data_IF_302442978864
#
_entry.id   IF_302442978864
#
_cell.length_a   1.000
_cell.length_b   1.000
_cell.length_c   1.000
_cell.angle_alpha   90.00
_cell.angle_beta   90.00
_cell.angle_gamma   90.00
#
_symmetry.space_group_name_H-M   'P 1'
#
loop_
_entity.id
_entity.type
_entity.pdbx_description
1 polymer ?
#
# COMPACT_ATOMS: atom_id res chain seq x y z
N UNK A 1 -26.60 3.59 23.79
CA UNK A 1 -25.29 3.75 24.34
C UNK A 1 -23.98 4.01 22.95
N UNK A 2 -23.81 5.10 23.24
CA UNK A 2 -22.72 5.57 21.47
C UNK A 2 -21.11 5.15 22.58
N UNK A 3 -20.54 4.36 21.83
CA UNK A 3 -19.38 3.92 22.22
C UNK A 3 -17.96 4.17 21.61
N UNK A 4 -17.76 5.62 21.81
CA UNK A 4 -16.90 6.34 20.54
C UNK A 4 -16.42 6.95 21.84
N UNK A 5 -14.84 7.21 22.00
CA UNK A 5 -13.40 8.11 22.10
C UNK A 5 -12.36 8.74 21.52
N UNK A 6 -12.97 9.63 21.39
CA UNK A 6 -11.49 10.72 20.49
C UNK A 6 -12.61 10.88 18.97
N UNK A 7 -11.94 11.87 18.33
CA UNK A 7 -13.06 12.14 16.73
C UNK A 7 -11.51 12.52 16.39
N UNK A 8 -10.17 12.14 15.70
CA UNK A 8 -9.46 12.50 14.93
C UNK A 8 -10.12 12.58 13.50
N UNK A 9 -9.24 13.25 12.44
CA UNK A 9 -9.43 13.07 11.13
C UNK A 9 -8.77 12.53 10.31
N UNK A 10 -9.58 11.74 9.40
CA UNK A 10 -8.51 11.17 8.55
C UNK A 10 -8.28 12.03 6.81
N UNK A 11 -6.70 12.58 7.16
CA UNK A 11 -6.41 13.28 5.32
C UNK A 11 -5.92 12.20 4.56
N UNK A 12 -6.40 12.65 3.41
CA UNK A 12 -5.92 11.93 1.81
C UNK A 12 -4.32 12.63 1.94
N UNK A 13 -3.39 11.94 2.01
CA UNK A 13 -2.21 12.45 2.18
C UNK A 13 -1.71 13.79 1.36
N UNK A 14 -1.22 14.21 1.71
CA UNK A 14 -0.49 15.63 0.48
C UNK A 14 0.28 15.18 -0.54
N UNK A 15 -0.10 16.04 -1.90
CA UNK A 15 0.25 15.37 -2.98
C UNK A 15 1.17 14.27 -2.88
N UNK A 16 0.85 12.65 -2.56
CA UNK A 16 2.01 12.16 -2.85
C UNK A 16 1.29 10.47 -2.32
N UNK A 17 0.45 10.54 -1.36
CA UNK A 17 -0.82 9.35 -1.93
C UNK A 17 -1.84 9.92 -1.29
N UNK A 18 -3.18 8.98 -1.61
CA UNK A 18 -4.39 9.42 -1.51
C UNK A 18 -5.43 8.01 -0.82
N UNK A 19 -6.26 8.27 -0.53
CA UNK A 19 -6.86 7.28 0.18
C UNK A 19 -7.65 6.62 -0.54
N UNK A 20 -8.57 5.54 -0.39
CA UNK A 20 -9.40 4.30 -0.77
C UNK A 20 -10.39 3.98 -0.27
N UNK A 21 -11.98 3.86 -0.94
CA UNK A 21 -13.17 3.08 -0.55
C UNK A 21 -12.88 1.28 -0.43
N UNK A 22 -13.46 1.08 0.76
CA UNK A 22 -13.43 -0.21 1.02
C UNK A 22 -14.41 -1.37 0.35
N UNK A 23 -14.30 -2.02 -0.77
CA UNK A 23 -15.25 -2.77 -0.84
C UNK A 23 -14.91 -4.00 -2.34
N UNK A 24 -14.95 -5.34 -1.27
CA UNK A 24 -15.36 -6.57 -2.16
C UNK A 24 -16.66 -7.08 -2.34
N UNK A 25 -16.96 -6.91 -4.01
CA UNK A 25 -17.96 -8.11 -4.62
C UNK A 25 -19.54 -7.24 -4.79
N UNK A 26 -19.56 -6.48 -5.56
CA UNK A 26 -20.90 -6.36 -6.30
C UNK A 26 -22.30 -7.12 -6.69
N UNK A 27 -22.76 -5.50 -6.43
CA UNK A 27 -24.47 -5.28 -7.55
C UNK A 27 -24.39 -3.75 -7.74
N UNK A 28 -24.82 -3.27 -9.22
CA UNK A 28 -24.91 -1.89 -9.62
C UNK A 28 -26.03 -1.12 -8.93
N UNK A 29 -25.40 0.31 -9.23
CA UNK A 29 -26.30 1.09 -9.77
C UNK A 29 -25.62 2.70 -10.38
N UNK A 30 -26.41 3.90 -10.76
CA UNK A 30 -25.44 4.70 -12.15
C UNK A 30 -25.25 5.99 -11.11
N UNK A 31 -23.72 6.26 -11.67
CA UNK A 31 -23.90 7.72 -12.17
C UNK A 31 -24.07 8.75 -11.69
N UNK A 32 -23.02 10.40 -11.68
CA UNK A 32 -23.06 11.06 -12.01
C UNK A 32 -21.36 11.72 -12.13
N UNK A 33 -21.23 12.77 -13.03
CA UNK A 33 -19.41 13.00 -13.28
C UNK A 33 -19.17 14.44 -13.35
N UNK A 34 -18.01 15.29 -12.47
CA UNK A 34 -17.72 16.42 -13.22
C UNK A 34 -16.43 16.78 -12.19
N UNK A 35 -15.40 17.23 -12.56
CA UNK A 35 -13.63 16.90 -13.42
C UNK A 35 -13.05 17.59 -13.03
N UNK A 36 -11.32 17.47 -12.90
CA UNK A 36 -10.17 18.25 -12.98
C UNK A 36 -9.86 18.02 -11.34
N UNK A 37 -8.09 17.96 -11.39
CA UNK A 37 -7.05 18.27 -12.45
C UNK A 37 -6.03 17.22 -12.34
N UNK A 38 -4.69 17.41 -12.57
CA UNK A 38 -3.92 16.85 -12.68
C UNK A 38 -2.54 16.67 -11.61
N UNK A 39 -1.98 15.12 -10.95
CA UNK A 39 -0.95 15.24 -10.72
C UNK A 39 -0.46 13.35 -10.63
N UNK A 40 1.11 13.38 -10.10
CA UNK A 40 1.33 11.84 -10.19
C UNK A 40 2.56 11.27 -9.54
N UNK A 41 2.61 10.15 -9.07
CA UNK A 41 3.96 9.30 -8.95
C UNK A 41 3.60 7.91 -9.20
N UNK A 42 4.36 7.04 -9.74
CA UNK A 42 3.55 5.14 -10.05
C UNK A 42 3.32 4.16 -8.51
N UNK A 43 4.56 3.61 -7.87
CA UNK A 43 4.42 2.09 -7.76
C UNK A 43 4.51 1.69 -6.37
N UNK A 44 4.54 0.36 -5.80
CA UNK A 44 4.05 -0.90 -6.86
C UNK A 44 2.41 -0.90 -6.82
N UNK A 45 1.78 -1.55 -7.84
CA UNK A 45 1.12 -1.43 -8.54
C UNK A 45 -0.68 -1.29 -7.78
N UNK A 46 -0.41 -1.01 -6.84
CA UNK A 46 -1.60 -0.54 -5.91
C UNK A 46 -2.12 0.65 -6.14
N UNK A 47 -2.52 1.24 -7.15
CA UNK A 47 -3.46 2.77 -6.50
C UNK A 47 -4.64 1.85 -7.17
N UNK A 48 -5.67 2.07 -6.30
CA UNK A 48 -7.32 1.87 -6.50
C UNK A 48 -8.17 2.91 -7.38
N UNK A 49 -9.44 2.56 -7.57
CA UNK A 49 -10.17 3.00 -8.74
C UNK A 49 -11.62 3.21 -8.08
N UNK A 50 -11.54 4.73 -7.65
CA UNK A 50 -12.92 5.37 -7.55
C UNK A 50 -14.14 5.74 -8.19
N UNK A 51 -14.29 4.41 -9.29
CA UNK A 51 -15.66 3.99 -9.32
C UNK A 51 -16.26 2.91 -8.44
N UNK A 52 -18.27 3.29 -8.65
CA UNK A 52 -18.73 2.60 -7.72
C UNK A 52 -19.09 1.35 -7.65
N UNK A 53 -18.58 0.61 -9.06
CA UNK A 53 -18.52 -0.26 -9.67
C UNK A 53 -17.53 -2.04 -9.71
N UNK A 54 -15.85 -0.70 -9.54
CA UNK A 54 -15.14 -1.34 -9.63
C UNK A 54 -14.17 -2.51 -8.70
N UNK A 55 -13.95 -3.70 -8.85
CA UNK A 55 -12.82 -4.37 -7.56
C UNK A 55 -11.41 -3.94 -7.52
N UNK A 56 -11.23 -3.63 -6.18
CA UNK A 56 -9.51 -3.25 -6.45
C UNK A 56 -8.69 -3.97 -7.01
N UNK A 57 -8.20 -3.75 -8.00
CA UNK A 57 -7.06 -3.86 -8.87
C UNK A 57 -5.84 -4.01 -8.37
N UNK A 58 -5.17 -5.39 -8.41
CA UNK A 58 -3.57 -5.08 -8.13
C UNK A 58 -2.87 -5.86 -9.26
N UNK A 59 -1.46 -4.75 -9.70
CA UNK A 59 -0.50 -5.94 -10.00
C UNK A 59 1.09 -5.93 -9.71
N UNK A 60 1.75 -6.74 -10.41
CA UNK A 60 3.18 -6.84 -9.84
C UNK A 60 4.11 -6.82 -11.08
N UNK A 61 5.09 -6.47 -10.36
CA UNK A 61 6.33 -7.02 -11.80
C UNK A 61 6.69 -7.93 -11.02
N UNK A 62 7.08 -8.68 -12.03
CA UNK A 62 7.63 -10.31 -12.02
C UNK A 62 9.35 -10.15 -13.13
N UNK A 63 10.22 -10.88 -12.63
CA UNK A 63 11.17 -11.31 -13.73
C UNK A 63 10.40 -12.22 -14.21
N UNK A 64 11.13 -13.06 -15.61
CA UNK A 64 10.52 -14.16 -16.19
C UNK A 64 9.76 -15.59 -15.76
N UNK A 65 11.05 -15.58 -14.48
CA UNK A 65 10.95 -16.92 -13.33
C UNK A 65 9.74 -16.42 -12.53
N UNK A 66 8.57 -15.66 -12.79
CA UNK A 66 8.06 -15.31 -11.42
C UNK A 66 8.05 -14.61 -10.34
N UNK A 67 9.71 -14.45 -10.06
CA UNK A 67 9.94 -14.02 -8.56
C UNK A 67 9.38 -12.43 -8.70
N UNK A 68 9.08 -11.87 -7.28
CA UNK A 68 8.93 -10.35 -7.70
C UNK A 68 9.17 -9.44 -7.78
N UNK A 69 9.75 -8.27 -7.99
CA UNK A 69 10.13 -7.17 -8.13
C UNK A 69 9.78 -6.02 -7.27
N UNK A 70 10.95 -5.74 -6.30
CA UNK A 70 10.29 -4.70 -5.37
C UNK A 70 11.07 -3.29 -5.28
N UNK A 71 11.04 -2.25 -5.09
CA UNK A 71 11.68 -0.92 -4.48
C UNK A 71 12.84 -1.55 -3.84
N UNK A 72 13.05 -2.81 -3.16
CA UNK A 72 14.21 -3.03 -2.61
C UNK A 72 15.57 -3.73 -3.61
N UNK A 73 14.68 -4.32 -4.76
CA UNK A 73 16.10 -4.60 -5.66
C UNK A 73 15.77 -3.72 -6.46
N UNK A 74 14.83 -2.50 -6.65
CA UNK A 74 14.57 -2.20 -7.91
C UNK A 74 14.38 -0.70 -7.77
N UNK A 75 15.18 0.43 -7.01
CA UNK A 75 14.26 1.61 -6.54
C UNK A 75 13.92 2.00 -7.38
N UNK A 76 14.35 1.98 -8.38
CA UNK A 76 13.22 3.35 -9.36
C UNK A 76 12.31 2.92 -9.60
N UNK A 77 11.59 2.09 -9.31
CA UNK A 77 9.98 1.85 -9.25
C UNK A 77 9.60 2.98 -8.27
N UNK A 78 9.86 3.37 -7.72
CA UNK A 78 9.09 4.89 -6.70
C UNK A 78 8.89 5.85 -7.86
N UNK A 79 9.65 5.77 -8.95
CA UNK A 79 9.52 7.17 -10.10
C UNK A 79 8.57 6.68 -11.30
N UNK A 80 7.92 5.88 -10.90
CA UNK A 80 7.13 5.58 -11.31
C UNK A 80 5.38 5.67 -11.20
N UNK A 81 3.47 6.57 -11.52
CA UNK A 81 2.50 7.22 -11.35
C UNK A 81 1.27 6.65 -11.75
N UNK A 82 0.23 5.77 -11.52
CA UNK A 82 -0.85 5.03 -11.44
C UNK A 82 -1.70 6.15 -12.22
N UNK A 83 -2.53 6.33 -12.80
CA UNK A 83 -3.86 6.81 -12.91
C UNK A 83 -4.58 5.97 -13.68
N UNK A 84 -5.78 6.27 -13.20
CA UNK A 84 -7.27 5.25 -13.54
C UNK A 84 -7.95 5.81 -14.67
N UNK A 85 -8.45 5.73 -15.81
CA UNK A 85 -9.25 7.05 -16.11
C UNK A 85 -9.62 6.10 -17.41
N UNK A 86 -11.33 6.21 -17.36
CA UNK A 86 -12.31 5.63 -18.46
C UNK A 86 -11.91 4.10 -18.69
N UNK A 87 -11.77 3.32 -17.71
CA UNK A 87 -11.12 1.96 -17.66
C UNK A 87 -10.13 1.19 -17.83
N UNK A 88 -9.11 1.94 -18.41
CA UNK A 88 -7.58 2.48 -18.69
C UNK A 88 -6.74 2.33 -17.35
N UNK A 89 -5.78 1.39 -17.57
CA UNK A 89 -4.30 1.72 -16.48
C UNK A 89 -3.03 2.85 -17.29
N UNK A 90 -2.60 3.98 -16.34
CA UNK A 90 -1.82 4.83 -17.27
C UNK A 90 -0.89 4.75 -16.10
N UNK A 91 0.67 4.70 -16.92
CA UNK A 91 1.89 4.64 -16.30
C UNK A 91 2.74 5.82 -17.20
N UNK A 92 3.94 6.39 -16.03
CA UNK A 92 4.09 7.65 -16.41
C UNK A 92 5.34 8.00 -15.92
N UNK A 93 6.79 7.15 -16.31
CA UNK A 93 7.97 7.01 -15.47
C UNK A 93 9.13 8.40 -16.61
N UNK A 94 9.86 8.86 -15.56
CA UNK A 94 10.89 9.62 -15.82
C UNK A 94 12.09 9.30 -17.42
N UNK A 95 11.49 9.93 -19.01
CA UNK A 95 12.11 9.29 -19.73
C UNK A 95 11.70 8.26 -20.51
N UNK A 96 10.32 7.98 -19.81
CA UNK A 96 9.11 7.17 -20.66
C UNK A 96 8.28 7.45 -21.05
N UNK A 97 7.58 7.21 -22.20
CA UNK A 97 6.37 7.66 -22.85
C UNK A 97 5.24 6.64 -22.22
N UNK A 98 4.11 7.64 -22.34
CA UNK A 98 2.44 6.80 -21.25
C UNK A 98 2.37 5.98 -22.04
N UNK A 99 2.67 4.74 -21.15
CA UNK A 99 1.81 3.03 -21.37
C UNK A 99 0.76 3.79 -20.54
N UNK A 100 -0.60 2.85 -22.06
CA UNK A 100 -1.60 2.68 -21.46
C UNK A 100 -2.44 1.44 -22.01
N UNK A 101 -2.81 0.85 -20.89
CA UNK A 101 -3.31 -0.89 -20.61
C UNK A 101 -5.25 -0.90 -20.29
N UNK A 102 -5.36 -1.45 -21.00
CA UNK A 102 -6.58 -2.06 -20.86
C UNK A 102 -6.87 -2.38 -18.99
N UNK A 103 -7.61 -2.38 -18.13
CA UNK A 103 -7.91 -2.53 -17.16
C UNK A 103 -8.93 -4.32 -17.10
N UNK A 104 -9.40 -4.76 -18.11
CA UNK A 104 -9.75 -5.90 -18.20
C UNK A 104 -9.14 -6.73 -19.34
N UNK A 105 -7.93 -7.09 -19.06
CA UNK A 105 -7.06 -8.02 -19.67
C UNK A 105 -8.11 -9.22 -20.33
N UNK A 106 -7.17 -10.04 -21.47
CA UNK A 106 -7.62 -10.69 -22.33
C UNK A 106 -7.72 -12.03 -21.22
N UNK A 107 -8.72 -13.04 -21.35
CA UNK A 107 -8.64 -14.13 -20.54
C UNK A 107 -7.57 -15.20 -21.14
N UNK A 108 -7.01 -14.74 -22.72
CA UNK A 108 -5.84 -15.51 -23.36
C UNK A 108 -4.82 -15.21 -23.13
N UNK A 109 -4.28 -14.43 -22.35
CA UNK A 109 -2.93 -13.88 -21.69
C UNK A 109 -2.83 -14.66 -20.49
N UNK A 110 -1.50 -15.04 -20.80
CA UNK A 110 -0.64 -15.98 -20.29
C UNK A 110 -1.02 -15.75 -18.30
N UNK A 111 -1.33 -17.07 -18.07
CA UNK A 111 -0.86 -16.86 -16.42
C UNK A 111 0.32 -17.19 -15.91
N UNK A 112 0.83 -16.47 -15.20
CA UNK A 112 2.20 -16.87 -14.38
C UNK A 112 1.68 -16.92 -12.90
N UNK A 113 2.45 -18.00 -12.66
CA UNK A 113 2.85 -18.50 -10.84
C UNK A 113 3.92 -17.68 -10.60
N UNK A 114 3.74 -17.01 -9.43
CA UNK A 114 5.00 -15.90 -9.16
C UNK A 114 4.82 -16.29 -7.42
N UNK A 115 6.20 -16.03 -7.10
CA UNK A 115 6.55 -15.49 -5.72
C UNK A 115 6.87 -14.27 -5.16
N UNK A 116 5.80 -14.41 -3.95
CA UNK A 116 5.69 -12.84 -2.81
C UNK A 116 5.99 -13.52 -2.02
N UNK A 117 7.08 -12.92 -1.68
CA UNK A 117 7.62 -13.25 -0.11
C UNK A 117 7.61 -14.35 0.15
N UNK A 118 8.05 -15.17 -0.42
CA UNK A 118 7.88 -16.54 -0.22
C UNK A 118 6.96 -17.43 -0.42
N UNK A 119 5.65 -16.85 -0.83
CA UNK A 119 4.66 -17.51 -1.14
C UNK A 119 4.39 -17.43 -2.17
N UNK A 120 3.24 -18.64 -2.86
CA UNK A 120 2.53 -18.77 -4.10
C UNK A 120 1.51 -18.07 -4.52
N UNK A 121 1.44 -17.32 -5.47
CA UNK A 121 0.52 -16.62 -6.19
C UNK A 121 -0.17 -16.65 -7.66
N UNK A 122 -0.62 -16.12 -8.14
CA UNK A 122 -1.11 -16.35 -9.85
C UNK A 122 -1.16 -14.76 -10.32
N UNK A 123 -0.89 -14.48 -11.33
CA UNK A 123 -1.20 -13.49 -12.14
C UNK A 123 -1.20 -13.38 -13.27
N UNK A 124 -1.93 -12.59 -14.12
CA UNK A 124 -2.47 -12.21 -15.45
C UNK A 124 -1.54 -11.34 -16.46
N UNK A 125 -0.83 -12.46 -17.21
CA UNK A 125 0.13 -11.61 -17.94
C UNK A 125 -0.51 -10.06 -18.55
N UNK A 126 0.13 -8.62 -18.27
CA UNK A 126 -0.27 -7.49 -18.93
C UNK A 126 -0.17 -7.30 -20.61
N UNK A 127 0.37 -8.08 -21.41
CA UNK A 127 1.23 -8.25 -23.11
C UNK A 127 2.60 -7.61 -22.91
N UNK A 128 3.67 -7.93 -23.92
CA UNK A 128 4.49 -7.61 -24.42
C UNK A 128 4.54 -5.99 -23.74
N UNK A 129 3.59 -5.05 -24.45
CA UNK A 129 4.36 -3.74 -24.46
C UNK A 129 4.24 -3.19 -22.87
N UNK A 130 3.98 -3.75 -21.77
CA UNK A 130 4.19 -3.62 -20.42
C UNK A 130 5.47 -4.16 -19.71
N UNK A 131 5.89 -5.23 -21.03
CA UNK A 131 7.10 -5.93 -20.08
C UNK A 131 8.19 -5.12 -20.62
N UNK A 132 8.03 -4.71 -21.87
CA UNK A 132 8.91 -4.04 -22.66
C UNK A 132 8.94 -2.47 -22.03
N UNK A 133 8.20 -1.99 -21.50
CA UNK A 133 7.82 -0.70 -20.74
C UNK A 133 8.78 -0.62 -19.57
N UNK A 134 8.51 -1.79 -18.60
CA UNK A 134 9.52 -1.96 -17.73
C UNK A 134 11.16 -2.48 -17.86
N UNK A 135 11.51 -3.55 -18.59
CA UNK A 135 12.86 -3.23 -19.00
C UNK A 135 13.43 -2.42 -19.65
N UNK A 136 12.75 -1.40 -20.05
CA UNK A 136 13.63 -0.43 -20.89
C UNK A 136 13.55 0.71 -20.06
N UNK A 137 12.62 1.09 -19.04
CA UNK A 137 12.64 1.93 -17.93
C UNK A 137 14.06 1.63 -16.61
N UNK A 138 13.49 0.15 -16.94
CA UNK A 138 14.16 -0.32 -15.44
C UNK A 138 15.90 -0.70 -15.77
N UNK A 139 16.05 -1.39 -17.11
CA UNK A 139 17.89 -1.46 -17.92
C UNK A 139 18.05 -2.51 -17.27
N UNK A 140 17.70 -3.51 -16.17
CA UNK A 140 18.69 -4.42 -15.59
C UNK A 140 18.40 -5.82 -16.03
N UNK A 141 17.21 -6.18 -15.65
CA UNK A 141 16.67 -7.47 -15.91
C UNK A 141 15.60 -7.11 -17.10
N UNK A 142 15.10 -8.35 -17.74
CA UNK A 142 13.81 -8.84 -18.44
C UNK A 142 12.84 -9.10 -17.25
N UNK A 143 11.74 -7.53 -17.55
CA UNK A 143 11.11 -8.00 -16.32
C UNK A 143 9.22 -7.96 -17.27
N UNK A 144 8.33 -8.36 -16.51
CA UNK A 144 7.05 -8.44 -16.81
C UNK A 144 5.80 -8.24 -15.94
N UNK A 145 4.77 -7.46 -16.66
CA UNK A 145 4.09 -6.61 -15.69
C UNK A 145 2.58 -7.94 -15.62
N UNK A 146 2.04 -8.44 -14.14
CA UNK A 146 0.88 -9.21 -14.04
C UNK A 146 -0.30 -8.39 -13.03
N UNK A 147 -1.18 -8.95 -13.33
CA UNK A 147 -2.78 -8.24 -12.84
C UNK A 147 -3.21 -9.67 -11.74
N UNK A 148 -3.81 -9.14 -10.65
CA UNK A 148 -4.44 -9.99 -10.00
C UNK A 148 -6.11 -10.42 -10.14
N UNK A 149 -6.65 -11.03 -10.82
CA UNK A 149 -7.99 -11.44 -10.78
C UNK A 149 -8.55 -12.14 -9.78
N UNK A 150 -9.98 -11.33 -9.42
CA UNK A 150 -10.92 -11.82 -8.61
C UNK A 150 -10.68 -13.21 -8.16
N UNK A 151 -10.91 -14.12 -9.35
CA UNK A 151 -11.06 -15.72 -9.06
C UNK A 151 -9.32 -16.23 -9.00
N UNK A 152 -8.62 -15.40 -8.63
CA UNK A 152 -7.11 -16.43 -8.07
C UNK A 152 -7.26 -16.14 -6.92
N UNK A 153 -6.54 -17.58 -6.55
CA UNK A 153 -5.83 -17.31 -4.63
C UNK A 153 -5.57 -16.73 -4.33
N UNK A 154 -5.80 -15.74 -3.35
CA UNK A 154 -4.84 -14.85 -2.74
C UNK A 154 -4.06 -15.58 -1.65
N UNK A 155 -2.73 -14.97 -1.08
CA UNK A 155 -2.11 -15.13 0.50
C UNK A 155 -2.98 -14.95 1.45
N UNK A 156 -2.76 -15.95 2.42
CA UNK A 156 -3.60 -15.65 3.45
C UNK A 156 -2.71 -15.52 4.69
N UNK A 157 -3.65 -14.53 5.37
CA UNK A 157 -3.12 -13.81 6.64
C UNK A 157 -2.04 -14.96 7.61
N UNK A 158 -2.52 -16.41 7.45
CA UNK A 158 -2.09 -17.24 8.46
C UNK A 158 -0.83 -17.94 7.66
N UNK A 159 -0.76 -17.67 6.52
CA UNK A 159 0.47 -18.25 5.39
C UNK A 159 1.36 -17.22 6.20
N UNK A 160 1.16 -15.88 5.84
CA UNK A 160 1.89 -14.32 6.51
C UNK A 160 2.36 -14.82 7.11
N UNK A 161 1.72 -14.63 8.45
CA UNK A 161 1.74 -14.75 10.42
C UNK A 161 1.55 -15.91 10.84
N UNK A 162 1.99 -17.34 10.45
CA UNK A 162 1.30 -18.74 11.29
C UNK A 162 0.78 -18.24 12.51
N UNK A 163 1.33 -17.23 13.67
CA UNK A 163 1.28 -16.76 14.82
C UNK A 163 0.29 -16.06 15.16
N UNK A 164 -0.64 -15.72 14.17
CA UNK A 164 -1.18 -14.50 14.59
C UNK A 164 -3.39 -14.78 14.10
N UNK A 165 -3.80 -15.16 14.98
CA UNK A 165 -5.06 -15.62 14.65
C UNK A 165 -5.73 -14.03 14.59
N UNK A 166 -6.06 -14.24 13.02
CA UNK A 166 -6.63 -12.98 11.85
C UNK A 166 -6.81 -13.82 10.79
N UNK A 167 -8.06 -13.81 10.47
CA UNK A 167 -8.60 -14.35 9.06
C UNK A 167 -8.90 -13.19 8.01
N UNK A 168 -7.49 -12.87 6.88
CA UNK A 168 -8.07 -11.70 5.45
C UNK A 168 -6.90 -12.59 4.54
N UNK A 169 -7.13 -11.92 3.61
CA UNK A 169 -6.09 -12.31 2.79
C UNK A 169 -5.72 -11.02 2.11
N UNK A 170 -4.82 -11.33 1.16
CA UNK A 170 -3.92 -9.86 0.70
C UNK A 170 -3.33 -10.59 -0.83
N UNK A 171 -2.96 -10.14 -1.93
CA UNK A 171 -2.41 -10.37 -3.07
C UNK A 171 -1.39 -9.94 -2.94
N UNK A 172 -0.92 -8.89 -3.86
CA UNK A 172 0.64 -8.39 -4.02
C UNK A 172 1.24 -7.43 -2.51
N UNK A 173 -0.15 -6.71 -1.49
CA UNK A 173 0.38 -5.62 -0.48
C UNK A 173 1.84 -6.69 0.19
N UNK A 174 2.61 -6.71 0.90
CA UNK A 174 3.44 -7.14 1.58
C UNK A 174 2.84 -8.19 2.50
N UNK A 175 1.70 -7.67 3.59
CA UNK A 175 1.63 -8.33 4.68
C UNK A 175 -0.28 -8.06 5.23
N UNK A 176 -0.20 -7.02 4.87
CA UNK A 176 -2.02 -6.59 5.22
C UNK A 176 -2.63 -5.43 4.19
N UNK A 177 -3.82 -5.66 4.72
CA UNK A 177 -4.84 -5.22 3.21
C UNK A 177 -5.02 -3.18 3.92
N UNK A 178 -4.43 -2.81 4.95
CA UNK A 178 -4.63 -1.49 4.93
C UNK A 178 -3.50 -0.99 5.99
N UNK A 179 -2.77 0.14 6.10
CA UNK A 179 -1.76 0.78 7.07
C UNK A 179 -2.18 1.67 7.56
N UNK A 180 -2.23 2.10 8.38
CA UNK A 180 -2.04 3.58 9.54
C UNK A 180 -0.99 4.05 9.90
N UNK A 181 -0.80 5.19 9.52
CA UNK A 181 0.42 6.32 10.02
C UNK A 181 -0.18 7.40 10.76
N UNK A 182 0.02 8.60 11.75
CA UNK A 182 -0.43 9.67 11.99
C UNK A 182 0.78 10.69 11.56
N UNK A 183 0.39 11.97 11.30
CA UNK A 183 1.02 13.15 10.72
C UNK A 183 1.95 13.26 11.77
N UNK A 184 1.48 12.93 13.11
CA UNK A 184 2.73 13.56 14.59
C UNK A 184 3.46 12.64 14.86
N UNK A 185 3.09 11.06 14.53
CA UNK A 185 4.48 10.14 14.44
C UNK A 185 5.69 10.66 13.81
N UNK A 186 5.17 11.13 12.26
CA UNK A 186 6.16 11.99 11.09
C UNK A 186 6.53 12.83 11.28
N UNK A 187 6.26 13.99 12.24
CA UNK A 187 6.26 15.21 12.72
C UNK A 187 7.52 14.56 13.64
N UNK A 188 7.37 14.08 14.57
CA UNK A 188 8.33 13.64 15.98
C UNK A 188 9.74 12.86 14.87
N UNK A 189 9.13 11.67 13.99
CA UNK A 189 10.61 11.35 13.35
C UNK A 189 11.35 12.52 12.68
N UNK A 190 10.86 13.61 12.31
CA UNK A 190 11.52 14.84 11.66
C UNK A 190 11.82 15.17 12.21
N UNK A 191 11.62 15.41 13.76
CA UNK A 191 12.33 16.32 14.39
C UNK A 191 13.56 15.33 15.02
N UNK A 192 14.12 14.18 14.85
CA UNK A 192 15.13 13.34 14.99
C UNK A 192 16.36 13.66 14.03
N UNK A 193 16.02 14.44 12.80
CA UNK A 193 16.54 13.90 11.87
C UNK A 193 17.18 15.04 10.80
N UNK A 194 18.19 15.33 10.38
CA UNK A 194 18.30 16.14 9.60
C UNK A 194 17.85 16.30 8.09
N UNK A 195 17.97 15.78 7.30
CA UNK A 195 17.50 15.50 6.18
C UNK A 195 15.72 15.14 6.89
N UNK A 196 15.19 15.65 6.22
CA UNK A 196 13.56 15.28 6.75
C UNK A 196 12.48 14.15 5.56
N UNK A 197 11.87 13.41 6.05
CA UNK A 197 11.40 12.46 5.60
C UNK A 197 9.60 12.41 4.98
N UNK A 198 9.43 12.29 3.79
CA UNK A 198 7.69 12.21 3.68
C UNK A 198 7.52 11.19 4.08
N UNK A 199 5.54 11.37 4.39
CA UNK A 199 4.91 10.44 4.51
C UNK A 199 4.92 9.03 3.39
N UNK A 200 5.17 9.63 2.52
CA UNK A 200 5.50 8.70 0.85
C UNK A 200 6.60 7.53 1.32
N UNK A 201 7.41 7.96 1.99
CA UNK A 201 8.69 6.95 2.60
C UNK A 201 8.16 5.82 3.10
N UNK A 202 6.96 6.03 3.97
CA UNK A 202 5.97 5.03 5.01
C UNK A 202 5.26 4.14 3.79
N UNK A 203 4.96 4.68 3.10
CA UNK A 203 3.42 4.48 2.34
C UNK A 203 2.10 3.89 3.26
N UNK A 204 1.49 4.54 3.91
CA UNK A 204 0.43 4.37 4.53
C UNK A 204 -1.02 4.66 3.21
N UNK A 205 -1.64 3.61 3.83
CA UNK A 205 -3.17 3.97 3.04
C UNK A 205 -4.01 4.84 3.39
N UNK A 206 -3.80 5.13 4.94
CA UNK A 206 -4.81 6.12 5.53
C UNK A 206 -3.63 6.82 6.39
N UNK A 207 -4.28 8.38 6.78
CA UNK A 207 -3.35 9.28 7.35
C UNK A 207 -3.61 9.70 8.15
N UNK A 208 -3.81 9.66 9.81
CA UNK A 208 -4.50 10.34 10.66
C UNK A 208 -4.11 11.58 11.40
N UNK A 209 -4.80 12.91 11.79
CA UNK A 209 -4.10 13.69 12.23
C UNK A 209 -5.65 14.42 13.38
N UNK A 210 -4.87 15.05 14.05
CA UNK A 210 -5.38 15.86 15.59
C UNK A 210 -5.04 14.50 16.99
N UNK A 211 -4.27 13.77 16.73
CA UNK A 211 -3.31 12.91 17.54
C UNK A 211 -2.13 12.93 18.37
N UNK A 212 -1.75 12.61 19.32
CA UNK A 212 -0.54 12.46 19.56
C UNK A 212 0.57 11.86 18.86
N UNK A 213 2.03 11.89 18.92
CA UNK A 213 2.56 11.31 18.22
C UNK A 213 2.56 10.33 18.99
N UNK A 214 2.47 8.86 18.18
CA UNK A 214 2.15 7.13 18.06
C UNK A 214 1.25 6.96 19.06
N UNK A 215 0.32 7.89 18.86
CA UNK A 215 -1.10 7.49 19.58
C UNK A 215 -1.42 6.40 18.81
N UNK A 216 -1.17 6.33 17.42
CA UNK A 216 -2.00 5.58 16.76
C UNK A 216 -1.62 3.67 17.19
N UNK A 217 -0.39 3.59 18.02
CA UNK A 217 0.42 1.99 18.70
C UNK A 217 -0.97 1.53 19.70
N UNK A 218 -1.94 2.24 20.09
CA UNK A 218 -2.72 2.25 21.07
C UNK A 218 -4.15 2.11 20.48
N UNK A 219 -4.63 1.93 19.42
CA UNK A 219 -5.52 1.99 18.81
C UNK A 219 -6.22 0.50 18.40
N UNK A 220 -6.22 -0.24 19.08
CA UNK A 220 -6.72 -1.87 18.86
C UNK A 220 -8.19 -2.33 17.97
N UNK A 221 -8.87 -1.34 17.93
CA UNK A 221 -10.26 -1.13 17.02
C UNK A 221 -10.66 -0.02 16.86
N UNK A 222 -10.83 0.38 16.03
CA UNK A 222 -11.42 1.47 14.57
C UNK A 222 -12.92 1.62 13.75
N UNK A 223 -13.64 2.68 14.26
CA UNK A 223 -14.66 2.98 12.93
C UNK A 223 -13.89 4.62 12.42
N UNK A 224 -13.99 4.18 11.07
CA UNK A 224 -13.82 5.22 10.09
C UNK A 224 -15.19 5.51 9.27
N UNK A 225 -15.46 6.08 8.99
CA UNK A 225 -17.08 6.30 8.04
C UNK A 225 -17.85 5.40 8.49
N UNK A 226 -18.06 4.67 7.99
CA UNK A 226 -18.91 3.28 8.52
C UNK A 226 -18.14 1.79 7.73
N UNK A 227 -16.43 1.65 7.87
CA UNK A 227 -15.63 0.87 8.10
C UNK A 227 -15.34 0.45 9.47
N UNK A 228 -15.52 -0.49 9.58
CA UNK A 228 -15.09 -1.40 10.99
C UNK A 228 -13.79 -2.09 10.79
N UNK A 229 -12.40 -1.76 11.51
CA UNK A 229 -11.00 -2.08 11.14
C UNK A 229 -10.34 -2.72 12.46
N UNK A 230 -9.78 -3.99 12.97
CA UNK A 230 -8.78 -4.44 13.62
C UNK A 230 -7.44 -4.07 13.74
N UNK A 231 -6.82 -3.92 14.59
CA UNK A 231 -5.31 -4.12 14.59
C UNK A 231 -4.69 -5.46 14.34
N UNK A 232 -3.84 -5.35 13.80
CA UNK A 232 -2.79 -6.82 13.38
C UNK A 232 -1.31 -6.91 14.17
N UNK A 233 -0.74 -5.88 13.85
CA UNK A 233 0.42 -5.27 14.31
C UNK A 233 0.78 -4.13 13.82
N UNK A 234 2.19 -3.78 14.41
CA UNK A 234 2.56 -2.54 14.57
C UNK A 234 3.62 -3.04 13.25
N UNK A 235 4.09 -1.57 12.16
CA UNK A 235 4.44 -2.40 10.80
C UNK A 235 6.37 -2.07 11.29
N UNK A 236 6.84 -3.44 11.26
CA UNK A 236 8.09 -3.34 11.08
C UNK A 236 8.71 -2.54 9.49
N UNK A 237 9.15 -1.89 10.20
CA UNK A 237 10.72 -0.94 8.64
C UNK A 237 11.56 -1.35 8.20
N UNK A 238 11.47 -1.35 6.72
CA UNK A 238 13.14 -1.98 6.43
C UNK A 238 13.42 -0.61 5.15
N UNK A 239 14.56 -1.22 4.48
CA UNK A 239 14.87 -0.54 3.64
C UNK A 239 14.58 0.27 2.85
N UNK A 240 13.05 -0.25 2.56
CA UNK A 240 12.21 0.51 1.12
C UNK A 240 11.91 2.04 2.23
N UNK A 241 11.77 1.82 2.72
CA UNK A 241 11.60 3.59 3.60
C UNK A 241 12.83 4.52 3.22
N UNK A 242 14.32 4.20 2.85
CA UNK A 242 15.23 4.65 2.75
C UNK A 242 15.41 5.35 1.39
N UNK A 243 14.22 4.26 0.81
CA UNK A 243 14.23 4.80 -1.03
C UNK A 243 13.70 6.35 -0.67
N UNK A 244 14.36 7.06 -1.75
CA UNK A 244 13.55 8.57 -1.98
C UNK A 244 12.61 9.10 -2.84
N UNK A 245 11.65 8.92 -2.32
CA UNK A 245 10.28 9.11 -3.42
C UNK A 245 9.85 10.09 -4.39
N UNK A 246 11.36 11.27 -4.55
CA UNK A 246 11.11 12.14 -5.44
C UNK A 246 12.44 11.51 -6.64
N UNK A 247 13.28 10.80 -5.70
CA UNK A 247 14.56 10.32 -6.68
C UNK A 247 15.04 8.55 -6.95
N UNK A 248 14.51 8.40 -6.76
CA UNK A 248 14.45 6.63 -6.87
C UNK A 248 15.24 6.62 -5.92
N UNK A 249 16.54 6.98 -5.26
CA UNK A 249 17.79 7.08 -4.84
C UNK A 249 18.01 6.25 -3.02
N UNK A 250 18.36 4.52 -2.95
CA UNK A 250 18.54 4.35 -1.88
C UNK A 250 19.46 5.34 -0.74
N UNK A 251 18.86 6.02 0.03
CA UNK A 251 20.09 6.48 1.43
C UNK A 251 20.21 4.88 2.09
N UNK A 252 21.34 4.83 2.22
CA UNK A 252 21.68 2.88 2.97
C UNK A 252 21.20 3.03 4.53
N UNK A 253 21.04 4.12 5.06
CA UNK A 253 20.89 4.27 6.46
C UNK A 253 19.54 5.17 6.83
N UNK A 254 19.02 5.90 6.28
CA UNK A 254 17.95 6.99 6.82
C UNK A 254 16.77 7.01 6.37
N UNK A 255 15.43 6.58 7.07
CA UNK A 255 14.67 7.35 7.97
C UNK A 255 15.29 5.80 9.07
N UNK A 256 16.46 4.41 8.51
CA UNK A 256 16.17 3.20 9.28
C UNK A 256 16.92 3.51 10.25
N UNK A 257 18.46 4.42 10.38
CA UNK A 257 19.08 3.87 11.23
C UNK A 257 18.61 5.34 12.53
N UNK A 258 17.81 6.35 11.93
CA UNK A 258 17.02 7.22 13.58
C UNK A 258 15.84 6.21 13.93
N UNK A 259 15.08 5.70 13.15
CA UNK A 259 13.87 4.63 14.17
C UNK A 259 14.60 3.70 14.44
N UNK A 260 15.66 2.82 14.29
CA UNK A 260 16.26 1.90 15.09
C UNK A 260 16.54 2.16 16.68
N UNK A 261 17.34 3.95 16.89
CA UNK A 261 17.49 4.45 18.19
C UNK A 261 16.52 5.11 19.26
N UNK A 262 15.26 4.38 18.72
CA UNK A 262 14.00 4.99 19.89
C UNK A 262 12.67 4.20 19.48
N UNK A 263 12.89 3.31 18.48
CA UNK A 263 10.98 2.60 17.99
C UNK A 263 11.12 1.00 17.67
N UNK A 264 12.34 0.19 18.50
CA UNK A 264 12.51 -1.20 18.83
C UNK A 264 11.17 -1.32 19.16
N UNK A 265 11.06 -2.77 18.88
CA UNK A 265 9.86 -3.49 19.83
C UNK A 265 10.35 -3.78 21.68
N UNK A 266 9.50 -4.28 22.34
CA UNK A 266 9.37 -4.97 23.09
C UNK A 266 10.32 -6.19 23.60
N UNK A 267 11.32 -6.26 24.42
CA UNK A 267 11.96 -8.00 23.63
C UNK A 267 11.48 -8.85 24.04
N UNK A 268 10.10 -8.95 24.33
CA UNK A 268 9.18 -9.74 24.28
C UNK A 268 8.22 -10.50 23.19
N UNK A 269 8.49 -9.14 21.85
CA UNK A 269 7.69 -9.42 20.60
C UNK A 269 8.91 -9.47 19.38
N UNK A 270 10.39 -9.53 20.33
CA UNK A 270 11.41 -9.90 19.01
C UNK A 270 11.00 -11.20 18.23
N UNK A 271 10.20 -12.11 18.81
CA UNK A 271 10.42 -13.34 17.91
C UNK A 271 9.39 -12.78 15.91
N UNK A 272 8.64 -11.72 16.35
CA UNK A 272 7.80 -11.37 15.40
C UNK A 272 8.69 -10.16 14.72
N UNK A 273 9.12 -9.06 15.46
CA UNK A 273 10.20 -8.21 14.49
C UNK A 273 11.22 -8.08 14.67
N UNK A 274 11.98 -8.99 15.30
CA UNK A 274 13.53 -9.03 15.52
C UNK A 274 14.36 -8.09 15.75
N UNK A 275 14.34 -6.86 14.70
CA UNK A 275 15.50 -5.66 14.98
C UNK A 275 14.91 -4.74 13.78
N UNK A 276 13.94 -4.88 13.45
CA UNK A 276 12.87 -4.14 12.91
C UNK A 276 12.56 -2.84 13.37
N UNK A 277 12.32 -1.75 13.43
CA UNK A 277 12.27 -0.70 14.20
C UNK A 277 10.71 -0.37 13.60
N UNK A 278 9.41 -0.20 14.81
CA UNK A 278 7.90 0.13 14.56
C UNK A 278 7.70 1.01 14.27
N UNK A 279 6.70 1.68 13.01
CA UNK A 279 6.04 2.81 13.06
C UNK A 279 4.96 2.61 11.83
N UNK A 280 4.01 3.19 12.67
CA UNK A 280 2.76 3.31 12.22
C UNK A 280 2.20 1.26 11.80
N UNK A 281 0.74 1.48 11.61
CA UNK A 281 0.20 0.24 12.61
C UNK A 281 -0.82 -0.91 11.27
N UNK A 282 -0.72 -1.87 11.17
CA UNK A 282 -1.40 -2.65 10.18
C UNK A 282 -2.89 -2.83 10.53
N UNK A 283 -3.64 -3.06 9.89
CA UNK A 283 -5.67 -3.54 10.20
C UNK A 283 -5.80 -4.27 9.44
N UNK A 284 -6.81 -5.43 9.72
CA UNK A 284 -7.63 -5.71 9.08
C UNK A 284 -8.78 -4.93 9.33
N UNK A 285 -9.73 -5.45 7.44
CA UNK A 285 -11.23 -4.67 7.74
C UNK A 285 -11.85 -6.12 8.42
N UNK A 286 -12.42 -5.87 9.55
CA UNK A 286 -14.01 -6.53 9.90
C UNK A 286 -14.95 -6.16 9.27
N UNK A 287 -15.66 -4.79 9.13
CA UNK A 287 -16.35 -4.67 7.92
C UNK A 287 -16.25 -3.63 6.95
N UNK A 288 -16.82 -4.25 6.11
CA UNK A 288 -16.44 -3.75 4.52
C UNK A 288 -17.60 -2.38 4.08
N UNK A 289 -17.24 -1.13 4.07
CA UNK A 289 -17.72 0.15 4.43
C UNK A 289 -16.75 1.24 2.90
N UNK A 290 -17.45 2.35 3.10
CA UNK A 290 -16.70 3.52 2.59
C UNK A 290 -16.17 4.70 3.38
N UNK A 291 -14.91 4.76 3.57
CA UNK A 291 -14.97 6.37 4.18
C UNK A 291 -13.81 7.34 3.26
N UNK A 292 -13.70 8.20 3.69
CA UNK A 292 -13.18 9.48 2.84
C UNK A 292 -12.83 10.71 3.69
N UNK A 293 -11.81 11.23 2.85
CA UNK A 293 -10.86 12.82 3.22
C UNK A 293 -12.22 13.43 4.24
N UNK A 294 -11.50 13.70 5.62
CA UNK A 294 -12.48 14.31 6.57
C UNK A 294 -13.25 13.96 7.03
N UNK A 295 -12.79 12.35 7.46
CA UNK A 295 -14.13 11.55 7.78
C UNK A 295 -13.06 11.28 9.59
N UNK A 296 -14.04 11.88 10.63
CA UNK A 296 -13.88 10.92 11.89
C UNK A 296 -13.31 9.86 12.03
N UNK A 297 -12.33 9.85 12.84
CA UNK A 297 -11.53 8.81 12.99
C UNK A 297 -12.18 8.36 14.73
N UNK A 298 -12.74 7.38 14.97
CA UNK A 298 -12.95 7.08 16.29
C UNK A 298 -12.46 5.61 16.88
N UNK A 299 -12.10 5.56 17.75
CA UNK A 299 -11.25 4.41 18.83
C UNK A 299 -12.84 3.85 19.34
N UNK A 300 -12.28 2.52 19.33
CA UNK A 300 -13.52 1.42 19.75
C UNK A 300 -13.30 1.03 20.94
N UNK A 301 -14.48 1.44 21.68
CA UNK A 301 -14.43 1.30 23.04
C UNK A 301 -15.36 -0.08 23.97
N UNK A 302 -14.67 -0.61 25.05
CA UNK A 302 -15.58 -2.37 25.42
C UNK A 302 -16.23 -1.61 26.48
#
# INVERSE_FOLDING_TARGET
>A
MERWSLALRVIGPTPSSFAFDIKGISVPFRYRKRPTERLGRPFALTREVFDQNTVPKFWLVIKEDGHMVTGRQEPQLVLVSITYEDDCLILRAPGMDQLVLPTKLLSSNKLHDCRVFGLDIQGRDCGDEAAQWFTSFLKTDAFRLVQFEKNMKARASNEIFPSLDKNYQVAYPDCSPVMILSEASLADLNTRMEKKVKINNFRPNIVVTGCSAFEEDTWDELLIGNVEMKKILACPRCIMTTVDPDTGVIDRKEPLETLKSYRLCDPSEKSIYKSSPLFGIYYSVEKIGSLKVGDPVYQMVQ
#
